data_IF_083151508137
#
_entry.id   IF_083151508137
#
_cell.length_a   1.000
_cell.length_b   1.000
_cell.length_c   1.000
_cell.angle_alpha   90.00
_cell.angle_beta   90.00
_cell.angle_gamma   90.00
#
_symmetry.space_group_name_H-M   'P 1'
#
loop_
_entity.id
_entity.type
_entity.pdbx_description
1 polymer ?
#
# COMPACT_ATOMS: atom_id res chain seq x y z
N UNK A 1 0.13 12.45 13.34
CA UNK A 1 0.13 11.49 11.57
C UNK A 1 1.41 10.69 11.58
N UNK A 2 2.67 12.22 12.02
CA UNK A 2 4.23 10.99 11.95
C UNK A 2 4.50 9.89 12.66
N UNK A 3 3.59 10.37 14.23
CA UNK A 3 3.34 9.05 14.54
C UNK A 3 2.92 7.86 14.43
N UNK A 4 1.82 7.63 14.19
CA UNK A 4 0.95 6.67 12.91
C UNK A 4 1.93 6.15 12.07
N UNK A 5 2.89 7.09 11.01
CA UNK A 5 3.19 6.67 10.28
C UNK A 5 5.19 5.68 10.59
N UNK A 6 5.18 6.20 11.86
CA UNK A 6 6.75 5.18 12.51
C UNK A 6 6.25 4.19 12.80
N UNK A 7 4.97 4.11 13.92
CA UNK A 7 4.54 2.89 14.50
C UNK A 7 3.95 1.58 13.21
N UNK A 8 3.20 1.80 12.16
CA UNK A 8 2.75 1.22 10.94
C UNK A 8 3.92 0.78 10.57
N UNK A 9 5.37 1.38 10.08
CA UNK A 9 6.03 1.05 9.41
C UNK A 9 7.16 0.44 10.30
N UNK A 10 7.23 0.18 11.60
CA UNK A 10 7.79 -0.11 12.33
C UNK A 10 7.32 -2.10 12.70
N UNK A 11 5.88 -1.91 12.66
CA UNK A 11 5.19 -3.41 12.93
C UNK A 11 5.25 -4.23 11.57
N UNK A 12 5.26 -3.14 10.56
CA UNK A 12 5.10 -3.75 9.19
C UNK A 12 6.10 -3.98 8.32
N UNK A 13 7.45 -3.75 8.66
CA UNK A 13 8.56 -3.42 8.18
C UNK A 13 9.47 -3.96 9.05
N UNK A 14 10.04 -3.36 10.07
CA UNK A 14 10.95 -3.80 10.94
C UNK A 14 10.62 -5.38 11.78
N UNK A 15 9.49 -5.68 12.49
CA UNK A 15 9.26 -6.56 13.02
C UNK A 15 9.59 -7.89 12.11
N UNK A 16 8.27 -7.88 10.83
CA UNK A 16 8.52 -9.35 10.26
C UNK A 16 10.18 -9.11 9.73
N UNK A 17 10.84 -7.86 9.34
CA UNK A 17 12.02 -7.97 8.95
C UNK A 17 13.05 -9.03 9.87
N UNK A 18 12.55 -8.69 11.21
CA UNK A 18 13.48 -9.03 12.37
C UNK A 18 12.86 -10.22 12.58
N UNK A 19 11.39 -10.95 12.35
CA UNK A 19 11.20 -12.07 12.68
C UNK A 19 11.75 -13.45 11.42
N UNK A 20 11.92 -12.61 9.88
CA UNK A 20 12.15 -13.45 8.82
C UNK A 20 13.77 -13.36 9.11
N UNK A 21 14.68 -12.86 9.41
CA UNK A 21 16.25 -12.57 9.85
C UNK A 21 16.54 -13.45 11.31
N UNK A 22 15.57 -13.51 12.37
CA UNK A 22 16.14 -13.95 13.64
C UNK A 22 15.75 -15.28 13.62
N UNK A 23 14.45 -15.46 13.48
CA UNK A 23 13.32 -16.45 13.34
C UNK A 23 13.54 -17.74 12.27
N UNK A 24 12.88 -16.99 11.29
CA UNK A 24 13.11 -18.21 10.36
C UNK A 24 14.37 -18.32 9.50
N UNK A 25 15.27 -17.54 10.00
CA UNK A 25 17.06 -17.32 9.13
C UNK A 25 17.03 -17.40 7.95
N UNK A 26 15.80 -16.90 7.07
CA UNK A 26 15.96 -16.79 5.96
C UNK A 26 16.09 -15.37 5.00
N UNK A 27 16.56 -15.58 3.78
CA UNK A 27 16.62 -14.33 3.13
C UNK A 27 15.90 -13.16 2.97
N UNK A 28 15.45 -11.97 3.28
CA UNK A 28 14.22 -11.29 2.44
C UNK A 28 14.07 -11.31 0.91
N UNK A 29 15.15 -11.22 0.28
CA UNK A 29 14.78 -11.73 -1.24
C UNK A 29 13.55 -13.33 -0.98
N UNK A 30 13.54 -14.04 -0.22
CA UNK A 30 12.77 -15.08 -0.61
C UNK A 30 11.51 -14.66 -0.34
N UNK A 31 11.10 -13.16 0.33
CA UNK A 31 9.77 -12.67 1.19
C UNK A 31 9.25 -11.29 0.41
N UNK A 32 9.69 -11.22 -1.54
CA UNK A 32 9.28 -10.69 -2.43
C UNK A 32 10.22 -9.33 -2.26
N UNK A 33 11.40 -9.37 -1.83
CA UNK A 33 12.20 -8.23 -1.98
C UNK A 33 13.55 -8.43 -3.47
N UNK A 34 13.31 -9.72 -3.86
CA UNK A 34 14.13 -9.92 -4.87
C UNK A 34 13.51 -8.78 -6.64
N UNK A 35 14.60 -7.92 -6.44
CA UNK A 35 14.07 -7.13 -7.98
C UNK A 35 13.81 -7.73 -9.14
N UNK A 36 15.04 -9.00 -9.58
CA UNK A 36 15.01 -9.63 -10.69
C UNK A 36 13.81 -10.27 -11.53
N UNK A 37 12.98 -9.66 -12.73
CA UNK A 37 11.96 -9.50 -13.59
C UNK A 37 10.86 -8.79 -12.90
N UNK A 38 11.45 -7.91 -11.88
CA UNK A 38 9.89 -7.70 -11.49
C UNK A 38 9.50 -6.68 -12.61
N UNK A 39 9.53 -5.91 -13.48
CA UNK A 39 9.44 -5.28 -14.63
C UNK A 39 8.41 -6.50 -15.48
N UNK A 40 8.61 -8.01 -15.16
CA UNK A 40 7.79 -8.71 -16.26
C UNK A 40 6.28 -8.66 -16.57
N UNK A 41 6.10 -7.59 -15.67
CA UNK A 41 4.17 -8.10 -15.88
C UNK A 41 3.90 -6.36 -15.66
N UNK A 42 4.95 -5.37 -15.65
CA UNK A 42 4.52 -4.03 -16.10
C UNK A 42 3.38 -3.62 -16.19
N UNK A 43 3.12 -4.27 -17.90
CA UNK A 43 1.94 -3.89 -18.31
C UNK A 43 0.54 -4.27 -17.87
N UNK A 44 0.47 -5.11 -16.96
CA UNK A 44 -0.48 -5.26 -16.01
C UNK A 44 -0.85 -4.59 -14.82
N UNK A 45 0.33 -4.72 -14.20
CA UNK A 45 0.19 -3.14 -13.35
C UNK A 45 0.31 -1.88 -13.85
N UNK A 46 0.31 -1.55 -14.89
CA UNK A 46 -0.05 -0.19 -16.32
C UNK A 46 -1.47 -0.02 -16.26
N UNK A 47 -1.42 -1.51 -16.76
CA UNK A 47 -3.40 -1.35 -16.65
C UNK A 47 -4.20 -1.26 -15.77
N UNK A 48 -4.03 -1.94 -14.45
CA UNK A 48 -4.46 -1.99 -13.12
C UNK A 48 -4.43 -0.35 -12.55
N UNK A 49 -3.50 0.70 -12.97
CA UNK A 49 -3.59 1.69 -12.85
C UNK A 49 -4.42 3.01 -13.64
N UNK A 50 -4.30 2.77 -14.62
CA UNK A 50 -5.18 3.00 -15.78
C UNK A 50 -6.75 3.17 -15.39
N UNK A 51 -6.58 1.69 -14.71
CA UNK A 51 -8.54 1.18 -14.12
C UNK A 51 -8.73 2.34 -13.12
N UNK A 52 -7.65 2.27 -12.30
CA UNK A 52 -7.96 2.47 -10.63
C UNK A 52 -7.97 3.84 -10.54
N UNK A 53 -7.08 4.81 -11.49
CA UNK A 53 -7.02 6.43 -11.15
C UNK A 53 -8.39 6.96 -11.37
N UNK A 54 -9.18 7.12 -12.90
CA UNK A 54 -10.34 7.40 -12.77
C UNK A 54 -11.10 6.91 -11.68
N UNK A 55 -11.21 5.43 -10.92
CA UNK A 55 -12.20 5.24 -10.24
C UNK A 55 -11.79 6.23 -9.21
N UNK A 56 -10.77 6.59 -8.52
CA UNK A 56 -10.11 7.44 -7.42
C UNK A 56 -10.39 8.59 -7.46
N UNK A 57 -10.15 9.08 -8.87
CA UNK A 57 -10.63 10.99 -9.56
C UNK A 57 -12.36 10.53 -8.93
N UNK A 58 -13.46 9.83 -9.17
CA UNK A 58 -14.86 10.45 -9.15
C UNK A 58 -14.96 9.73 -7.76
N UNK A 59 -14.52 8.95 -7.18
CA UNK A 59 -14.65 8.53 -5.53
C UNK A 59 -13.95 9.98 -4.82
N UNK A 60 -13.34 10.84 -5.56
CA UNK A 60 -12.90 12.29 -4.65
C UNK A 60 -13.95 13.12 -4.20
N UNK A 61 -14.73 13.32 -5.54
CA UNK A 61 -15.91 14.28 -5.37
C UNK A 61 -16.85 13.65 -4.35
N UNK A 62 -16.68 12.85 -4.21
CA UNK A 62 -17.52 12.19 -2.81
C UNK A 62 -17.89 12.71 -1.45
N UNK A 63 -18.76 13.34 -0.72
CA UNK A 63 -18.04 13.80 0.50
C UNK A 63 -17.76 12.91 1.72
N UNK A 64 -17.50 11.44 1.30
CA UNK A 64 -16.85 10.75 2.43
C UNK A 64 -15.88 10.82 2.14
N UNK A 65 -15.50 10.97 0.82
CA UNK A 65 -13.48 10.67 0.64
C UNK A 65 -13.14 12.03 1.21
N UNK A 66 -13.74 13.00 0.96
CA UNK A 66 -13.38 14.27 1.34
C UNK A 66 -13.42 14.57 2.98
N UNK A 67 -14.48 13.70 3.51
CA UNK A 67 -14.07 13.73 5.03
C UNK A 67 -13.05 12.48 5.82
N UNK A 68 -12.57 11.90 4.75
CA UNK A 68 -11.78 10.98 5.11
C UNK A 68 -10.26 11.39 4.80
N UNK A 69 -10.02 12.27 3.70
CA UNK A 69 -8.66 12.43 3.40
C UNK A 69 -8.54 14.28 3.14
N UNK A 70 -7.23 14.99 3.11
CA UNK A 70 -6.12 13.87 3.14
C UNK A 70 -5.61 13.60 4.36
N UNK A 71 -4.62 12.90 4.90
CA UNK A 71 -3.94 12.75 6.04
C UNK A 71 -3.15 13.87 6.35
N UNK A 72 -2.75 15.10 5.15
CA UNK A 72 -1.75 15.81 5.93
C UNK A 72 -3.10 17.20 5.69
N UNK A 73 -2.81 17.77 7.07
CA UNK A 73 -3.39 19.34 7.04
C UNK A 73 -2.22 20.30 7.25
N UNK A 74 -2.43 20.83 6.64
CA UNK A 74 -1.58 21.83 6.64
C UNK A 74 -1.67 23.24 7.59
N UNK A 75 -1.39 23.67 8.15
CA UNK A 75 -1.91 24.83 8.75
C UNK A 75 -2.37 26.22 8.39
N UNK A 76 -1.24 26.46 7.59
CA UNK A 76 -1.28 27.36 6.59
C UNK A 76 -0.59 27.18 5.22
N UNK A 77 -1.21 28.08 4.01
CA UNK A 77 -0.39 27.75 2.47
C UNK A 77 1.03 27.64 2.31
N UNK A 78 1.50 28.42 3.37
CA UNK A 78 2.82 28.79 3.37
C UNK A 78 3.67 27.90 3.91
N UNK A 79 3.11 27.01 5.33
CA UNK A 79 3.53 25.89 5.53
C UNK A 79 3.43 24.36 4.73
N UNK A 80 3.00 24.72 3.83
CA UNK A 80 2.76 23.54 2.50
C UNK A 80 4.36 22.93 2.43
N UNK A 81 5.11 23.40 1.83
CA UNK A 81 6.49 23.74 1.98
C UNK A 81 7.93 23.67 2.35
N UNK A 82 8.21 22.95 3.37
CA UNK A 82 8.72 21.21 2.78
C UNK A 82 7.78 20.62 3.45
N UNK A 83 7.14 20.69 4.36
CA UNK A 83 6.36 19.78 5.61
C UNK A 83 5.47 18.65 4.41
N UNK A 84 4.96 19.06 3.60
CA UNK A 84 3.98 17.75 2.58
C UNK A 84 5.15 16.86 2.28
N UNK A 85 6.57 17.47 1.44
CA UNK A 85 7.24 16.71 1.01
C UNK A 85 7.77 15.70 2.38
N UNK A 86 8.08 15.95 3.44
CA UNK A 86 8.69 15.26 4.63
C UNK A 86 7.57 14.03 4.85
N UNK A 87 6.07 14.38 4.91
CA UNK A 87 5.15 13.77 5.18
C UNK A 87 4.42 12.91 3.79
N UNK A 88 4.91 12.95 2.71
CA UNK A 88 4.83 12.09 1.76
C UNK A 88 5.94 10.97 1.58
N UNK A 89 7.33 11.39 2.09
CA UNK A 89 8.58 10.77 2.23
C UNK A 89 8.07 9.32 3.14
N UNK A 90 7.05 10.26 3.90
CA UNK A 90 7.30 9.08 4.88
C UNK A 90 5.53 8.20 5.29
N UNK A 91 5.24 9.07 4.69
CA UNK A 91 3.76 8.36 4.05
C UNK A 91 3.64 7.00 2.91
N UNK A 92 4.56 7.18 2.21
CA UNK A 92 4.76 6.43 0.76
C UNK A 92 5.91 5.41 1.58
N UNK A 93 6.78 5.42 2.71
CA UNK A 93 7.64 4.38 3.23
C UNK A 93 6.94 3.66 4.15
N UNK A 94 5.55 3.99 4.72
CA UNK A 94 4.70 3.21 5.49
C UNK A 94 3.66 2.21 4.11
N UNK A 95 4.05 2.81 3.27
CA UNK A 95 2.73 1.91 2.41
C UNK A 95 3.77 0.70 1.46
N UNK A 96 5.23 0.81 1.87
CA UNK A 96 5.75 0.17 0.79
C UNK A 96 5.82 -1.17 2.37
N UNK A 97 6.09 -0.69 3.87
CA UNK A 97 6.24 -1.40 4.44
C UNK A 97 5.00 -2.08 4.29
N UNK A 98 3.39 -1.50 4.64
CA UNK A 98 2.63 -2.45 4.13
C UNK A 98 1.97 -3.22 3.68
N UNK A 99 2.87 -3.25 2.17
CA UNK A 99 3.13 -4.08 0.93
C UNK A 99 3.86 -4.93 1.39
N UNK A 100 5.30 -4.75 2.26
CA UNK A 100 6.34 -6.15 2.51
C UNK A 100 5.24 -6.66 3.51
N UNK A 101 4.46 -6.22 4.47
CA UNK A 101 3.93 -6.86 5.24
C UNK A 101 3.27 -8.03 4.52
N UNK A 102 1.60 -7.46 4.07
CA UNK A 102 1.05 -8.50 3.53
C UNK A 102 1.39 -9.30 2.05
N UNK A 103 2.21 -8.54 0.77
CA UNK A 103 2.86 -9.19 0.11
C UNK A 103 3.83 -10.08 0.28
N UNK A 104 5.12 -9.25 1.19
CA UNK A 104 6.57 -10.32 1.28
C UNK A 104 6.39 -11.18 2.05
N UNK A 105 5.91 -10.86 3.50
CA UNK A 105 6.14 -11.72 4.82
C UNK A 105 4.92 -12.49 4.64
N UNK A 106 3.27 -12.26 4.97
CA UNK A 106 2.33 -13.17 4.89
C UNK A 106 2.26 -14.19 3.33
N UNK A 107 2.00 -13.88 2.72
CA UNK A 107 2.37 -14.59 1.43
C UNK A 107 3.58 -15.59 1.07
N UNK A 108 4.47 -14.77 1.43
CA UNK A 108 5.65 -16.05 1.04
C UNK A 108 6.53 -16.38 1.96
N UNK A 109 5.78 -16.25 3.78
CA UNK A 109 6.13 -16.99 4.55
C UNK A 109 5.08 -18.59 4.82
N UNK A 110 3.82 -18.21 3.83
CA UNK A 110 2.57 -19.05 4.26
C UNK A 110 2.88 -20.01 2.93
N UNK A 111 3.15 -19.67 1.39
CA UNK A 111 2.97 -20.11 0.84
C UNK A 111 3.43 -21.54 0.42
N UNK A 112 4.61 -21.89 1.25
CA UNK A 112 4.89 -23.50 1.03
C UNK A 112 3.76 -24.20 1.63
N UNK A 113 3.04 -23.76 2.42
CA UNK A 113 2.41 -24.51 3.47
C UNK A 113 1.26 -24.68 2.57
N UNK A 114 0.10 -23.33 2.48
CA UNK A 114 -0.76 -22.90 1.63
C UNK A 114 -0.59 -22.54 0.19
N UNK A 115 0.38 -22.88 -0.33
CA UNK A 115 0.33 -22.64 -2.05
C UNK A 115 -0.46 -20.91 -2.08
N UNK A 116 -1.30 -21.36 -3.24
CA UNK A 116 -2.44 -20.05 -3.20
C UNK A 116 -3.09 -19.91 -2.45
N UNK A 117 -3.56 -20.72 -1.84
CA UNK A 117 -4.26 -20.24 -0.19
C UNK A 117 -3.86 -18.89 0.59
N UNK A 118 -2.33 -18.89 0.27
CA UNK A 118 -1.71 -17.77 1.04
C UNK A 118 -2.56 -16.60 0.71
N UNK A 119 -3.14 -16.05 -0.58
CA UNK A 119 -3.38 -14.91 -0.96
C UNK A 119 -5.02 -14.94 0.03
N UNK A 120 -5.50 -15.15 -0.14
CA UNK A 120 -7.00 -15.41 0.23
C UNK A 120 -6.65 -14.84 2.29
N UNK A 121 -5.90 -16.04 2.62
CA UNK A 121 -5.48 -16.01 4.25
C UNK A 121 -4.79 -14.45 4.21
N UNK A 122 -4.16 -13.96 3.50
CA UNK A 122 -3.52 -12.69 3.59
C UNK A 122 -4.42 -11.49 3.47
N UNK A 123 -5.52 -11.51 2.61
CA UNK A 123 -6.66 -10.84 1.84
C UNK A 123 -7.85 -10.27 3.28
N UNK A 124 -7.82 -11.19 3.88
CA UNK A 124 -8.71 -11.11 4.96
C UNK A 124 -8.26 -9.78 6.45
N UNK A 125 -6.97 -10.10 6.75
CA UNK A 125 -6.62 -9.08 7.67
C UNK A 125 -6.18 -7.80 6.83
N UNK A 126 -5.69 -8.16 5.40
CA UNK A 126 -5.61 -6.49 4.64
C UNK A 126 -7.44 -6.09 4.41
N UNK A 127 -8.11 -6.74 4.28
CA UNK A 127 -9.23 -5.97 4.34
C UNK A 127 -9.99 -5.26 6.02
N UNK A 128 -9.27 -6.43 6.77
CA UNK A 128 -9.60 -5.70 7.98
C UNK A 128 -9.18 -4.25 8.59
N UNK A 129 -8.11 -4.10 8.02
CA UNK A 129 -7.36 -2.56 8.35
C UNK A 129 -8.11 -1.24 6.92
N UNK A 130 -8.92 -2.11 6.55
CA UNK A 130 -10.04 -1.14 5.66
C UNK A 130 -10.92 -0.71 6.59
N UNK A 131 -11.51 -1.38 7.78
CA UNK A 131 -12.59 -1.55 8.39
C UNK A 131 -12.73 0.06 9.06
N UNK A 132 -13.88 0.56 8.98
CA UNK A 132 -14.56 1.77 9.45
C UNK A 132 -14.32 3.24 7.94
N UNK A 133 -13.59 2.66 7.33
CA UNK A 133 -13.14 3.40 5.84
C UNK A 133 -14.39 3.42 5.18
N UNK A 134 -14.80 4.32 4.55
CA UNK A 134 -15.70 4.49 3.11
C UNK A 134 -16.36 3.05 2.79
N UNK A 135 -17.11 2.75 2.24
CA UNK A 135 -17.29 1.46 1.99
C UNK A 135 -16.99 0.90 1.16
N UNK A 136 -16.96 1.79 -0.03
CA UNK A 136 -16.28 1.28 -1.63
C UNK A 136 -14.92 1.11 -1.27
N UNK A 137 -13.87 1.77 -0.54
CA UNK A 137 -12.82 1.48 -0.22
C UNK A 137 -12.69 0.04 0.29
N UNK A 138 -13.18 -0.08 1.79
CA UNK A 138 -13.33 -1.78 2.09
C UNK A 138 -13.50 -2.52 0.96
N UNK A 139 -14.42 -2.69 0.45
CA UNK A 139 -14.72 -3.62 -0.42
C UNK A 139 -13.64 -3.60 -1.56
N UNK A 140 -13.48 -2.49 -1.95
CA UNK A 140 -12.05 -2.54 -3.02
C UNK A 140 -11.24 -3.00 -2.50
N UNK A 141 -10.96 -3.03 -1.16
CA UNK A 141 -9.43 -3.90 -0.98
C UNK A 141 -9.77 -5.04 -0.90
N UNK A 142 -10.74 -5.79 -0.86
CA UNK A 142 -10.86 -7.18 -1.20
C UNK A 142 -10.10 -7.46 -2.27
N UNK A 143 -11.02 -6.43 -3.44
CA UNK A 143 -10.29 -6.51 -5.21
C UNK A 143 -8.74 -6.47 -4.87
N UNK A 144 -8.61 -5.34 -4.16
CA UNK A 144 -6.85 -4.99 -4.40
C UNK A 144 -5.67 -5.76 -3.80
N UNK A 145 -6.17 -6.45 -3.02
CA UNK A 145 -5.80 -7.52 -2.16
C UNK A 145 -5.41 -8.50 -2.55
N UNK A 146 -6.54 -8.92 -3.19
CA UNK A 146 -6.56 -10.41 -3.98
C UNK A 146 -5.32 -9.91 -5.27
N UNK A 147 -5.82 -9.02 -5.91
CA UNK A 147 -5.36 -8.75 -7.05
C UNK A 147 -3.38 -8.50 -6.68
N UNK A 148 -3.32 -7.66 -6.00
CA UNK A 148 -1.52 -7.37 -5.19
C UNK A 148 -1.24 -8.53 -5.03
N UNK A 149 -1.64 -9.27 -4.15
CA UNK A 149 -1.63 -10.51 -3.46
C UNK A 149 -1.14 -11.99 -4.72
N UNK A 150 -1.83 -12.25 -5.78
CA UNK A 150 -1.72 -12.91 -6.93
C UNK A 150 -0.69 -12.41 -7.61
N UNK A 151 -0.70 -11.12 -7.88
CA UNK A 151 0.97 -10.65 -8.34
C UNK A 151 2.31 -10.78 -7.77
N UNK A 152 2.14 -10.60 -6.39
CA UNK A 152 2.80 -10.50 -5.59
C UNK A 152 3.37 -12.44 -5.92
N UNK A 153 2.65 -13.50 -5.59
CA UNK A 153 2.92 -15.09 -5.32
C UNK A 153 3.19 -14.98 -6.48
N UNK A 154 2.67 -14.66 -7.95
CA UNK A 154 3.23 -14.93 -9.19
C UNK A 154 5.10 -14.34 -9.50
N UNK A 155 5.10 -13.17 -9.38
CA UNK A 155 6.16 -13.04 -9.61
C UNK A 155 7.31 -12.45 -8.88
N UNK A 156 7.19 -13.19 -7.11
CA UNK A 156 8.03 -13.31 -6.01
C UNK A 156 8.57 -12.12 -5.74
N UNK A 157 7.69 -11.32 -5.89
CA UNK A 157 8.03 -9.75 -5.63
C UNK A 157 6.94 -9.04 -5.09
N UNK A 158 7.39 -7.96 -4.40
CA UNK A 158 6.31 -6.85 -3.94
C UNK A 158 6.74 -5.22 -4.41
N UNK A 159 7.76 -5.03 -5.43
CA UNK A 159 7.85 -4.31 -5.67
C UNK A 159 7.03 -3.06 -6.46
N UNK A 160 6.75 -4.05 -7.66
CA UNK A 160 5.72 -3.46 -8.88
C UNK A 160 4.15 -2.97 -8.19
N UNK A 161 3.67 -3.44 -6.95
CA UNK A 161 2.21 -3.69 -6.10
C UNK A 161 2.59 -2.32 -5.43
N UNK A 162 4.07 -2.17 -4.58
CA UNK A 162 4.09 -0.78 -3.82
C UNK A 162 4.06 0.21 -4.73
N UNK A 163 4.42 0.20 -5.88
CA UNK A 163 4.70 0.96 -7.23
C UNK A 163 3.34 1.65 -7.01
N UNK A 164 2.47 0.68 -7.31
CA UNK A 164 0.94 0.95 -7.43
C UNK A 164 0.32 1.48 -6.56
N UNK A 165 0.61 0.84 -5.32
CA UNK A 165 -0.11 1.40 -4.39
C UNK A 165 0.33 2.92 -4.29
N UNK A 166 1.31 3.24 -4.30
CA UNK A 166 1.76 4.42 -4.13
C UNK A 166 1.38 5.38 -5.13
N UNK A 167 1.56 4.89 -5.82
CA UNK A 167 0.76 5.80 -6.99
C UNK A 167 -1.00 6.13 -6.90
N UNK A 168 -1.30 4.87 -6.37
CA UNK A 168 -2.36 5.32 -5.58
C UNK A 168 -2.85 6.83 -4.36
N UNK A 169 -1.65 5.97 -3.22
CA UNK A 169 -2.05 7.06 -2.28
C UNK A 169 -1.68 8.36 -2.42
N UNK A 170 -0.71 8.67 -3.23
CA UNK A 170 -0.11 10.05 -3.71
C UNK A 170 -1.27 10.71 -4.83
N UNK A 171 -2.00 9.62 -5.62
CA UNK A 171 -3.52 10.32 -5.96
C UNK A 171 -4.49 10.67 -5.14
N UNK A 172 -4.63 10.67 -3.70
CA UNK A 172 -5.38 10.36 -3.05
C UNK A 172 -5.39 11.87 -2.51
N UNK A 173 -4.02 11.90 -1.78
CA UNK A 173 -3.48 13.01 -0.93
C UNK A 173 -3.84 14.34 -2.13
N UNK A 174 -3.01 14.14 -3.48
CA UNK A 174 -3.02 15.35 -4.58
C UNK A 174 -4.39 15.79 -4.58
N UNK A 175 -5.49 14.84 -5.24
CA UNK A 175 -6.45 15.72 -5.24
C UNK A 175 -7.39 15.72 -3.99
N UNK A 176 -7.54 15.36 -2.84
CA UNK A 176 -7.88 15.98 -1.66
C UNK A 176 -7.16 17.02 -1.58
N UNK A 177 -6.15 17.66 -0.96
CA UNK A 177 -5.61 18.69 -1.58
C UNK A 177 -6.04 19.61 -2.26
N UNK A 178 -5.91 19.19 -3.74
CA UNK A 178 -6.87 20.25 -4.71
C UNK A 178 -8.37 20.73 -4.84
N UNK A 179 -9.39 19.50 -4.39
CA UNK A 179 -10.35 19.75 -3.74
C UNK A 179 -10.77 20.92 -2.72
N UNK A 180 -9.63 20.91 -1.81
CA UNK A 180 -9.45 22.10 -1.00
C UNK A 180 -8.65 24.01 -1.13
N UNK A 181 -8.39 23.50 -2.28
CA UNK A 181 -7.79 25.29 -3.12
C UNK A 181 -6.14 25.36 -2.65
N UNK A 182 -5.67 24.08 -2.32
CA UNK A 182 -4.30 24.14 -2.06
C UNK A 182 -3.16 24.13 -3.13
N UNK A 183 -4.06 23.82 -4.30
CA UNK A 183 -3.09 23.69 -5.76
C UNK A 183 -4.13 24.41 -6.79
#
# INVERSE_FOLDING_TARGET
>A
MAYWAIVTLFFYLIVPMLIIKKVFKQSLRNFGLKQKEMFGYSAVYLSALAVILPVVVMVSFSPAFRATYPFYFPVDRADMFPYFFSWECLYLLQFFGLEFFFRGFMIHGLKDKLGIYSVFVMTIPYCMIHFGKPLPECVGSIGAGLFLGMMSYKTGSVWMGAFLHMAVAISMDVLSLWHRGYF
#
